data_IF_614437823556
#
_entry.id   IF_614437823556
#
_cell.length_a   1.000
_cell.length_b   1.000
_cell.length_c   1.000
_cell.angle_alpha   90.00
_cell.angle_beta   90.00
_cell.angle_gamma   90.00
#
_symmetry.space_group_name_H-M   'P 1'
#
loop_
_entity.id
_entity.type
_entity.pdbx_description
1 polymer ?
#
# COMPACT_ATOMS: atom_id res chain seq x y z
N UNK A 1 6.58 36.37 22.84
CA UNK A 1 6.06 36.86 21.92
C UNK A 1 4.13 37.03 22.08
N UNK A 2 3.87 38.32 22.08
CA UNK A 2 2.72 38.76 21.84
C UNK A 2 1.91 38.62 21.13
N UNK A 3 0.58 38.04 21.65
CA UNK A 3 -0.58 37.92 20.29
C UNK A 3 -0.96 38.41 19.47
N UNK A 4 -0.85 40.41 19.95
CA UNK A 4 -1.36 41.17 18.68
C UNK A 4 -0.26 41.57 17.98
N UNK A 5 0.95 41.13 17.86
CA UNK A 5 2.35 40.80 16.70
C UNK A 5 2.23 39.80 16.54
N UNK A 6 1.24 38.44 16.56
CA UNK A 6 1.25 37.31 15.97
C UNK A 6 0.22 37.18 14.79
N UNK A 7 0.24 36.96 13.91
CA UNK A 7 -0.79 36.77 13.39
C UNK A 7 -1.94 35.17 13.28
N UNK A 8 -2.49 35.56 14.16
CA UNK A 8 -3.79 33.90 14.54
C UNK A 8 -5.15 34.59 14.18
N UNK A 9 -5.55 33.59 13.35
CA UNK A 9 -7.38 34.13 12.83
C UNK A 9 -7.82 32.78 13.20
N UNK A 10 -8.07 32.71 14.00
CA UNK A 10 -8.93 31.44 13.98
C UNK A 10 -10.54 31.30 13.38
N UNK A 11 -11.19 30.41 13.38
CA UNK A 11 -12.48 30.07 12.62
C UNK A 11 -13.78 30.07 13.60
N UNK A 12 -14.68 30.48 13.88
CA UNK A 12 -15.68 29.64 14.80
C UNK A 12 -16.34 28.12 14.12
N UNK A 13 -16.74 28.75 13.18
CA UNK A 13 -17.31 27.58 12.73
C UNK A 13 -16.30 26.19 11.54
N UNK A 14 -17.17 25.30 11.47
CA UNK A 14 -16.53 24.12 10.58
C UNK A 14 -16.06 24.33 9.38
N UNK A 15 -15.21 24.36 8.48
CA UNK A 15 -15.25 24.75 7.21
C UNK A 15 -16.07 23.19 6.65
N UNK A 16 -16.69 23.34 5.55
CA UNK A 16 -17.63 22.77 5.11
C UNK A 16 -16.75 21.63 4.15
N UNK A 17 -15.72 21.67 3.66
CA UNK A 17 -14.52 21.15 2.62
C UNK A 17 -13.96 20.35 4.19
N UNK A 18 -13.84 20.06 5.30
CA UNK A 18 -13.34 18.90 6.15
C UNK A 18 -14.41 18.56 6.69
N UNK A 19 -13.92 17.41 6.47
CA UNK A 19 -14.67 16.29 6.88
C UNK A 19 -14.18 15.13 8.60
N UNK A 20 -12.76 15.22 8.84
CA UNK A 20 -12.16 14.67 9.59
C UNK A 20 -11.87 15.74 10.90
N UNK A 21 -11.89 15.26 12.21
CA UNK A 21 -11.46 16.46 13.68
C UNK A 21 -10.40 17.13 13.19
N UNK A 22 -8.90 16.39 12.75
CA UNK A 22 -7.73 16.90 12.82
C UNK A 22 -8.08 17.72 11.54
N UNK A 23 -8.30 17.45 10.52
CA UNK A 23 -8.57 18.93 9.44
C UNK A 23 -9.47 20.08 9.80
N UNK A 24 -10.49 19.88 10.77
CA UNK A 24 -11.61 20.68 11.46
C UNK A 24 -10.62 21.67 12.10
N UNK A 25 -9.75 20.89 13.59
CA UNK A 25 -9.08 21.82 14.27
C UNK A 25 -8.11 22.29 13.55
N UNK A 26 -7.60 22.36 12.39
CA UNK A 26 -6.03 22.28 12.24
C UNK A 26 -6.51 23.62 11.22
N UNK A 27 -7.36 23.51 10.95
CA UNK A 27 -8.02 25.10 9.79
C UNK A 27 -8.47 25.85 11.24
N UNK A 28 -9.34 25.57 11.63
CA UNK A 28 -10.15 26.27 13.17
C UNK A 28 -8.88 27.22 13.92
N UNK A 29 -8.00 26.39 14.02
CA UNK A 29 -6.64 27.14 14.32
C UNK A 29 -5.81 27.98 14.18
N UNK A 30 -6.03 28.06 13.17
CA UNK A 30 -5.39 28.85 12.38
C UNK A 30 -3.74 28.25 12.02
N UNK A 31 -4.05 26.96 12.04
CA UNK A 31 -2.72 26.36 12.21
C UNK A 31 -2.22 25.97 10.23
N UNK A 32 -3.25 25.98 9.38
CA UNK A 32 -3.63 25.80 8.18
C UNK A 32 -4.05 26.39 7.20
N UNK A 33 -4.11 26.52 5.40
CA UNK A 33 -5.04 27.70 4.98
C UNK A 33 -4.87 26.57 3.79
N UNK A 34 -6.47 25.95 2.73
CA UNK A 34 -5.98 25.49 1.76
C UNK A 34 -5.90 26.59 0.71
N UNK A 35 -4.78 25.65 0.14
CA UNK A 35 -4.28 27.03 -1.28
C UNK A 35 -5.45 26.01 -2.86
N UNK A 36 -4.88 24.60 -2.65
CA UNK A 36 -5.68 23.78 -3.60
C UNK A 36 -6.22 22.16 -3.11
N UNK A 37 -6.70 21.75 -3.81
CA UNK A 37 -6.63 20.38 -3.70
C UNK A 37 -5.50 19.66 -2.94
N UNK A 38 -5.59 19.32 -1.75
CA UNK A 38 -3.98 18.22 -1.04
C UNK A 38 -2.99 19.77 -0.74
N UNK A 39 -2.91 20.90 -1.33
CA UNK A 39 -1.92 21.84 -1.25
C UNK A 39 -2.35 23.06 -0.30
N UNK A 40 -1.66 22.87 0.75
CA UNK A 40 -1.66 23.98 2.22
C UNK A 40 -0.61 24.88 2.37
N UNK A 41 -1.33 25.71 2.68
CA UNK A 41 -0.22 27.12 3.46
C UNK A 41 -0.22 26.22 4.94
N UNK A 42 1.02 26.21 5.43
CA UNK A 42 1.27 26.37 6.94
C UNK A 42 1.54 27.53 7.37
N UNK A 43 0.09 27.73 8.00
CA UNK A 43 0.40 29.31 8.78
C UNK A 43 1.82 29.28 10.00
N UNK A 44 1.51 31.12 10.87
CA UNK A 44 3.03 30.55 11.87
C UNK A 44 2.99 29.61 13.01
N UNK A 45 1.53 29.16 13.40
CA UNK A 45 1.24 28.45 14.50
C UNK A 45 1.81 27.25 13.58
N UNK A 46 0.61 26.94 12.54
CA UNK A 46 1.46 25.57 12.52
C UNK A 46 2.58 25.14 12.18
N UNK A 47 3.36 26.38 11.07
CA UNK A 47 5.05 26.04 11.22
C UNK A 47 5.75 25.68 12.58
N UNK A 48 5.32 26.54 13.31
CA UNK A 48 5.71 26.02 14.71
C UNK A 48 5.68 24.87 15.27
N UNK A 49 4.63 24.05 14.77
CA UNK A 49 4.39 22.45 15.63
C UNK A 49 5.46 21.57 14.56
N UNK A 50 5.02 21.76 13.27
CA UNK A 50 5.96 21.15 12.32
C UNK A 50 7.61 21.35 12.79
N UNK A 51 8.27 22.46 13.16
CA UNK A 51 9.56 22.35 13.20
C UNK A 51 10.13 21.73 14.41
N UNK A 52 9.01 22.07 15.83
CA UNK A 52 8.90 21.40 17.18
C UNK A 52 9.25 19.37 16.51
N UNK A 53 8.32 19.15 15.68
CA UNK A 53 8.21 17.68 15.05
C UNK A 53 9.79 17.06 14.54
N UNK A 54 9.95 18.60 13.83
CA UNK A 54 10.99 17.91 12.62
C UNK A 54 12.16 18.13 13.74
N UNK A 55 12.69 18.60 14.42
CA UNK A 55 13.22 19.01 15.56
C UNK A 55 14.00 17.31 16.58
N UNK A 56 12.87 17.24 16.81
CA UNK A 56 12.74 15.52 17.72
C UNK A 56 13.36 14.83 16.79
N UNK A 57 12.57 14.59 15.64
CA UNK A 57 13.52 13.71 14.77
C UNK A 57 14.47 13.78 14.24
N UNK A 58 15.15 14.92 14.01
CA UNK A 58 16.73 15.34 13.28
C UNK A 58 17.28 14.48 14.93
N UNK A 59 17.14 15.05 15.99
CA UNK A 59 17.40 14.69 17.23
C UNK A 59 18.02 13.32 17.42
N UNK A 60 16.95 12.78 17.29
CA UNK A 60 16.70 11.17 17.20
C UNK A 60 17.48 10.35 15.99
N UNK A 61 17.56 11.09 14.91
CA UNK A 61 18.24 10.66 13.56
C UNK A 61 19.57 10.44 13.63
N UNK A 62 20.10 11.57 14.58
CA UNK A 62 21.50 12.38 14.75
C UNK A 62 22.18 11.45 15.85
N UNK A 63 21.23 10.84 17.09
CA UNK A 63 21.88 9.90 17.98
C UNK A 63 21.81 8.88 17.63
N UNK A 64 21.07 8.54 16.64
CA UNK A 64 21.09 6.94 15.40
C UNK A 64 22.25 6.92 14.54
N UNK A 65 23.01 7.98 15.07
CA UNK A 65 24.87 8.08 13.66
C UNK A 65 23.97 8.55 12.63
N UNK A 66 22.73 8.85 11.93
CA UNK A 66 22.52 9.24 10.54
C UNK A 66 23.08 10.30 10.69
N UNK A 67 23.32 10.92 9.58
CA UNK A 67 24.08 11.96 8.64
C UNK A 67 22.81 13.02 7.68
N UNK A 68 22.81 13.67 8.67
CA UNK A 68 21.68 15.24 7.57
C UNK A 68 22.55 15.48 6.45
N UNK A 69 21.28 15.40 5.24
CA UNK A 69 22.24 16.26 4.11
C UNK A 69 20.65 16.86 3.40
N UNK A 70 20.84 18.07 2.58
CA UNK A 70 19.50 18.19 1.92
C UNK A 70 20.04 17.87 0.36
N UNK A 71 19.03 17.33 -0.10
CA UNK A 71 18.79 16.89 -1.62
C UNK A 71 18.18 17.80 -2.52
N UNK A 72 18.05 18.18 -3.64
CA UNK A 72 16.85 18.97 -4.62
C UNK A 72 15.87 18.51 -4.89
N UNK A 73 14.98 19.14 -4.61
CA UNK A 73 13.55 18.69 -5.10
C UNK A 73 12.80 18.57 -6.63
N UNK A 74 13.87 19.30 -7.89
CA UNK A 74 13.56 18.96 -9.22
C UNK A 74 15.29 18.13 -9.36
N UNK A 75 14.62 17.20 -9.94
CA UNK A 75 15.23 15.37 -10.25
C UNK A 75 15.63 15.50 -11.47
N UNK A 76 16.75 15.18 -11.96
CA UNK A 76 16.72 14.50 -13.81
C UNK A 76 16.45 13.54 -13.83
N UNK A 77 15.44 13.38 -15.30
CA UNK A 77 14.83 12.20 -15.42
C UNK A 77 15.53 10.81 -15.64
N UNK A 78 16.56 11.35 -16.26
CA UNK A 78 17.68 10.12 -15.88
C UNK A 78 18.23 9.12 -15.06
N UNK A 79 17.89 9.44 -13.87
CA UNK A 79 18.36 9.10 -13.04
C UNK A 79 16.87 8.09 -12.71
N UNK A 80 16.07 8.56 -12.79
CA UNK A 80 14.56 7.30 -12.69
C UNK A 80 14.24 6.28 -14.13
N UNK A 81 15.17 6.84 -15.22
CA UNK A 81 15.08 6.07 -16.58
C UNK A 81 15.60 4.90 -16.11
N UNK A 82 16.92 5.36 -15.40
CA UNK A 82 18.09 4.09 -15.08
C UNK A 82 17.70 3.13 -14.08
N UNK A 83 16.66 3.56 -13.14
CA UNK A 83 16.13 2.67 -12.52
C UNK A 83 14.99 1.49 -12.61
N UNK A 84 14.46 2.66 -14.00
CA UNK A 84 13.18 1.97 -14.53
C UNK A 84 11.81 2.40 -13.79
N UNK A 85 12.10 3.52 -12.74
CA UNK A 85 11.06 4.09 -12.30
C UNK A 85 10.09 5.20 -12.36
N UNK A 86 10.83 5.49 -13.92
CA UNK A 86 10.04 6.76 -14.43
C UNK A 86 8.61 6.40 -14.77
N UNK A 87 8.62 4.75 -15.50
CA UNK A 87 7.32 4.27 -15.76
C UNK A 87 6.58 3.68 -14.80
N UNK A 88 7.50 2.98 -13.96
CA UNK A 88 7.21 2.11 -13.15
C UNK A 88 6.00 2.99 -12.14
N UNK A 89 6.35 4.07 -11.15
CA UNK A 89 5.70 5.06 -10.76
C UNK A 89 5.07 6.15 -11.03
N UNK A 90 4.32 5.42 -12.54
CA UNK A 90 2.86 6.11 -12.84
C UNK A 90 2.49 7.87 -12.90
N UNK A 91 1.30 7.84 -13.05
CA UNK A 91 1.20 9.39 -12.87
C UNK A 91 1.14 9.68 -11.64
N UNK A 92 1.29 9.41 -10.69
CA UNK A 92 1.74 9.88 -9.51
C UNK A 92 3.56 10.97 -9.34
N UNK A 93 4.43 10.34 -10.21
CA UNK A 93 5.44 10.88 -10.55
C UNK A 93 4.75 12.22 -11.37
N UNK A 94 4.91 13.59 -10.86
CA UNK A 94 4.99 14.57 -11.51
C UNK A 94 6.09 15.41 -12.60
N UNK A 95 5.58 14.78 -13.66
CA UNK A 95 6.99 15.20 -14.06
C UNK A 95 7.14 16.49 -14.79
N UNK A 96 7.97 17.37 -15.28
CA UNK A 96 8.06 18.56 -16.33
C UNK A 96 8.67 19.24 -16.80
N UNK A 97 9.36 20.10 -17.57
CA UNK A 97 10.29 19.96 -18.78
C UNK A 97 10.88 21.55 -18.37
N UNK A 98 12.03 21.87 -18.42
CA UNK A 98 12.67 23.41 -18.53
C UNK A 98 12.43 23.59 -19.84
N UNK A 99 12.59 24.90 -19.98
CA UNK A 99 12.67 25.69 -20.91
C UNK A 99 13.36 25.00 -22.38
N UNK A 100 14.50 24.06 -22.16
CA UNK A 100 15.03 23.91 -23.10
C UNK A 100 14.81 22.21 -23.37
N UNK A 101 13.03 21.77 -23.00
CA UNK A 101 12.71 20.98 -22.88
C UNK A 101 13.71 19.28 -22.02
N UNK A 102 14.44 19.63 -21.51
CA UNK A 102 14.95 18.66 -20.63
C UNK A 102 13.43 18.08 -19.45
N UNK A 103 13.59 16.87 -19.35
CA UNK A 103 12.82 16.27 -18.78
C UNK A 103 13.45 15.95 -16.60
N UNK A 104 12.37 16.36 -16.21
CA UNK A 104 12.36 16.39 -14.81
C UNK A 104 11.38 15.54 -14.13
N UNK A 105 11.49 15.43 -12.66
CA UNK A 105 10.66 15.20 -11.66
C UNK A 105 10.47 15.79 -10.63
N UNK A 106 9.79 16.28 -10.33
CA UNK A 106 9.37 16.84 -8.71
C UNK A 106 9.55 15.56 -7.64
N UNK A 107 10.43 15.57 -6.90
CA UNK A 107 10.54 14.37 -5.80
C UNK A 107 9.04 13.78 -5.43
N UNK A 108 9.26 12.81 -5.39
CA UNK A 108 8.03 11.58 -4.68
C UNK A 108 8.65 11.20 -3.49
N UNK A 109 10.37 10.72 -3.46
CA UNK A 109 11.18 9.98 -2.70
C UNK A 109 12.75 10.62 -3.39
N UNK A 110 13.39 9.87 -2.72
CA UNK A 110 14.92 10.25 -2.92
C UNK A 110 15.78 9.16 -3.46
N UNK A 111 15.76 7.97 -3.60
CA UNK A 111 16.13 6.91 -3.58
C UNK A 111 17.14 6.98 -4.76
N UNK A 112 17.41 7.06 -6.21
CA UNK A 112 17.59 7.98 -7.13
C UNK A 112 19.24 8.63 -7.14
N UNK A 113 18.42 9.85 -6.29
CA UNK A 113 19.56 10.80 -5.85
C UNK A 113 20.29 10.91 -4.63
N UNK A 114 20.35 9.90 -3.89
CA UNK A 114 21.11 9.76 -2.32
C UNK A 114 21.56 8.14 -3.39
N UNK A 115 21.45 7.61 -4.44
CA UNK A 115 22.16 6.31 -4.63
C UNK A 115 23.17 7.01 -5.64
N UNK A 116 23.32 7.77 -6.42
CA UNK A 116 23.54 8.73 -7.34
C UNK A 116 24.79 9.43 -6.09
N UNK A 117 24.51 10.20 -5.56
CA UNK A 117 25.44 10.67 -4.30
C UNK A 117 26.72 9.28 -3.36
N UNK A 118 25.68 8.56 -3.40
CA UNK A 118 26.38 7.33 -2.81
C UNK A 118 27.71 6.65 -3.99
N UNK A 119 27.46 6.69 -5.52
CA UNK A 119 28.48 5.97 -6.51
C UNK A 119 29.02 7.23 -6.48
N UNK A 120 28.86 8.48 -6.06
CA UNK A 120 29.76 9.44 -6.16
C UNK A 120 30.87 9.49 -4.94
N UNK A 121 29.95 9.50 -3.98
CA UNK A 121 31.15 10.03 -2.54
C UNK A 121 31.37 8.49 -1.72
N UNK A 122 31.20 7.48 -1.76
CA UNK A 122 31.79 5.99 -1.71
C UNK A 122 32.91 5.33 -2.83
N UNK A 123 33.96 5.63 -2.00
CA UNK A 123 35.02 4.68 -2.91
C UNK A 123 35.65 3.66 -2.40
N UNK A 124 35.28 3.34 -1.33
CA UNK A 124 35.72 2.36 -0.14
C UNK A 124 34.50 1.57 0.55
N UNK A 125 34.92 0.30 0.48
CA UNK A 125 33.99 -0.30 1.76
C UNK A 125 34.62 0.20 2.73
N UNK A 126 35.15 0.56 3.68
CA UNK A 126 35.75 0.83 4.57
C UNK A 126 35.28 2.03 5.10
N UNK A 127 34.22 2.79 3.91
CA UNK A 127 33.18 4.28 4.59
C UNK A 127 32.09 3.74 5.07
N UNK A 128 31.89 2.06 4.69
CA UNK A 128 30.32 2.18 5.14
C UNK A 128 30.56 0.96 6.48
N UNK A 129 29.52 1.19 7.68
CA UNK A 129 28.37 1.62 7.06
C UNK A 129 27.81 3.19 6.85
N UNK A 130 26.63 3.51 6.12
CA UNK A 130 26.57 5.03 6.22
C UNK A 130 25.42 5.09 6.07
N UNK A 131 24.16 6.13 6.92
CA UNK A 131 23.07 6.91 6.82
C UNK A 131 22.75 7.49 6.32
N UNK A 132 22.63 8.28 5.73
CA UNK A 132 21.81 9.50 5.44
C UNK A 132 20.41 9.95 5.26
N UNK A 133 20.47 11.32 5.51
CA UNK A 133 18.87 11.41 6.05
C UNK A 133 18.98 13.00 5.25
N UNK A 134 17.53 13.25 5.03
CA UNK A 134 16.99 14.84 4.70
C UNK A 134 15.52 14.41 5.31
N UNK A 135 15.47 16.12 5.81
CA UNK A 135 13.71 16.32 5.87
C UNK A 135 13.46 17.68 4.68
N UNK A 136 12.99 16.78 3.58
CA UNK A 136 12.56 17.99 2.95
C UNK A 136 10.88 17.64 2.23
N UNK A 137 10.59 18.44 1.23
CA UNK A 137 8.93 18.99 0.60
C UNK A 137 9.11 17.77 -0.20
N UNK A 138 7.89 16.74 -0.14
CA UNK A 138 7.62 15.60 -1.33
C UNK A 138 6.76 16.41 -1.98
N UNK A 139 6.19 15.62 -3.11
CA UNK A 139 5.29 15.90 -4.09
C UNK A 139 4.86 14.56 -4.96
N UNK A 140 3.62 14.22 -4.38
CA UNK A 140 3.02 12.94 -5.04
C UNK A 140 1.01 13.52 -5.69
N UNK A 141 1.77 13.10 -6.78
CA UNK A 141 -0.02 13.73 -7.84
C UNK A 141 -0.95 12.75 -7.51
N UNK A 142 -1.20 13.31 -5.88
CA UNK A 142 -2.22 12.12 -5.21
C UNK A 142 -3.75 12.36 -6.55
N UNK A 143 -3.95 11.09 -6.91
CA UNK A 143 -5.63 11.63 -7.21
C UNK A 143 -6.97 11.55 -6.59
N UNK A 144 -6.69 11.43 -5.36
CA UNK A 144 -8.06 11.97 -4.54
C UNK A 144 -7.46 12.57 -2.89
N UNK A 145 -6.97 13.46 -3.11
CA UNK A 145 -6.25 14.01 -1.98
C UNK A 145 -7.44 14.29 -1.01
N UNK A 146 -7.18 14.09 0.57
CA UNK A 146 -8.35 13.83 1.42
C UNK A 146 -7.47 14.13 2.77
N UNK A 147 -8.62 14.22 3.92
CA UNK A 147 -8.34 14.43 5.28
C UNK A 147 -7.27 15.62 5.42
N UNK A 148 -7.19 16.35 4.57
CA UNK A 148 -6.51 17.72 5.06
C UNK A 148 -4.79 17.27 5.12
N UNK A 149 -3.96 17.46 5.55
CA UNK A 149 -2.87 17.24 5.49
C UNK A 149 -1.95 15.50 5.57
N UNK A 150 -3.53 14.95 5.94
CA UNK A 150 -2.90 13.71 6.57
C UNK A 150 -2.63 12.77 4.95
N UNK A 151 -3.20 13.61 3.66
CA UNK A 151 -2.95 12.72 2.16
C UNK A 151 -3.15 13.62 1.77
N UNK A 152 -2.37 14.72 1.75
CA UNK A 152 -2.03 15.57 0.60
C UNK A 152 -1.08 15.39 -0.62
N UNK A 153 -0.80 15.93 -1.20
CA UNK A 153 -0.32 16.48 -3.06
C UNK A 153 1.11 16.90 -1.99
N UNK A 154 1.36 17.86 -1.57
CA UNK A 154 2.84 18.48 -1.05
C UNK A 154 2.84 17.99 0.64
N UNK A 155 4.05 17.54 1.01
CA UNK A 155 3.88 17.62 2.32
C UNK A 155 5.81 17.02 2.62
N UNK A 156 5.77 17.37 3.80
CA UNK A 156 7.48 16.94 4.24
C UNK A 156 7.58 15.30 4.89
N UNK A 157 8.42 15.17 4.55
CA UNK A 157 8.77 14.04 4.65
C UNK A 157 10.67 13.72 5.20
N UNK A 158 11.03 13.05 6.33
CA UNK A 158 11.86 12.69 6.85
C UNK A 158 11.96 10.75 6.04
N UNK A 159 13.10 11.24 5.48
CA UNK A 159 13.49 10.00 4.56
C UNK A 159 14.62 9.74 4.73
N UNK A 160 15.33 8.74 5.05
CA UNK A 160 16.61 8.52 4.76
C UNK A 160 17.17 7.26 4.59
N UNK A 161 18.40 6.58 4.01
CA UNK A 161 18.66 5.55 3.18
C UNK A 161 19.73 4.98 3.83
N UNK A 162 20.06 3.78 4.04
CA UNK A 162 21.69 3.14 4.83
C UNK A 162 22.14 2.44 3.61
N UNK A 163 23.54 2.66 3.90
CA UNK A 163 24.30 1.74 2.53
C UNK A 163 25.57 0.67 3.23
N UNK A 164 25.59 0.12 3.40
CA UNK A 164 25.99 -1.34 4.05
C UNK A 164 26.58 -2.11 3.34
N UNK A 165 27.72 -3.11 3.60
CA UNK A 165 28.84 -4.02 3.74
C UNK A 165 28.13 -5.81 3.03
N UNK A 166 26.90 -5.59 3.96
CA UNK A 166 26.41 -6.75 3.42
C UNK A 166 24.79 -6.99 3.83
N UNK A 167 24.34 -7.79 4.12
CA UNK A 167 22.57 -8.24 4.36
C UNK A 167 22.76 -7.83 5.97
N UNK A 168 23.77 -9.02 6.55
CA UNK A 168 23.62 -8.28 7.85
C UNK A 168 23.76 -6.93 8.57
N UNK A 169 25.02 -6.40 8.01
CA UNK A 169 24.92 -5.06 8.02
C UNK A 169 23.20 -4.20 7.50
N UNK A 170 23.10 -4.46 6.55
CA UNK A 170 21.36 -4.02 6.29
C UNK A 170 20.73 -4.42 7.35
N UNK A 171 20.52 -5.53 7.96
CA UNK A 171 19.63 -5.80 8.87
C UNK A 171 19.76 -5.04 10.17
N UNK A 172 21.42 -4.82 10.36
CA UNK A 172 21.54 -4.07 11.72
C UNK A 172 20.92 -2.26 11.26
N UNK A 173 21.02 -1.68 10.40
CA UNK A 173 21.26 -0.66 9.92
C UNK A 173 19.30 -0.48 10.23
N UNK A 174 18.59 -1.68 9.57
CA UNK A 174 17.12 -1.09 9.90
C UNK A 174 16.76 -1.66 11.03
N UNK A 175 16.92 -2.39 11.93
CA UNK A 175 17.11 -3.05 13.72
C UNK A 175 17.57 -1.40 14.49
N UNK A 176 18.61 -0.52 14.07
CA UNK A 176 18.60 1.05 14.49
C UNK A 176 17.54 1.85 13.96
N UNK A 177 17.45 1.66 13.13
CA UNK A 177 15.77 2.75 12.46
C UNK A 177 14.68 2.57 13.14
N UNK A 178 14.75 1.11 13.28
CA UNK A 178 13.32 0.52 14.21
C UNK A 178 13.49 1.35 15.58
N UNK A 179 14.23 1.36 16.47
CA UNK A 179 14.76 1.75 17.59
C UNK A 179 14.47 3.36 17.61
N UNK A 180 15.33 4.05 16.17
CA UNK A 180 14.97 5.84 16.60
C UNK A 180 13.50 5.82 16.47
N UNK A 181 12.71 5.13 15.61
CA UNK A 181 11.51 5.13 15.17
C UNK A 181 10.47 5.47 16.12
N UNK A 182 10.83 4.09 17.26
CA UNK A 182 10.11 4.07 18.74
C UNK A 182 10.63 5.31 19.44
N UNK A 183 11.65 6.04 19.47
CA UNK A 183 12.08 7.02 20.65
C UNK A 183 11.69 7.88 20.02
N UNK A 184 11.15 8.38 18.70
CA UNK A 184 10.48 9.63 17.73
C UNK A 184 8.98 9.40 18.40
N UNK A 185 8.68 8.75 17.96
CA UNK A 185 7.23 8.06 18.13
C UNK A 185 6.56 8.41 20.08
N UNK A 186 7.51 7.80 20.66
CA UNK A 186 7.36 7.81 22.29
C UNK A 186 7.71 9.37 22.44
N UNK A 187 8.72 9.94 21.99
CA UNK A 187 9.09 11.76 22.49
C UNK A 187 7.73 12.40 22.20
N UNK A 188 6.78 12.13 20.93
CA UNK A 188 6.25 12.81 20.20
C UNK A 188 4.79 12.33 20.87
N UNK A 189 4.62 11.63 22.28
CA UNK A 189 3.97 11.50 22.76
C UNK A 189 2.35 10.68 22.29
N UNK A 190 2.57 9.87 21.09
CA UNK A 190 2.00 9.13 20.41
C UNK A 190 1.32 7.17 20.55
N UNK A 191 0.22 7.17 20.81
CA UNK A 191 0.04 5.83 20.97
C UNK A 191 -0.12 5.16 19.48
N UNK A 192 0.79 4.13 19.25
CA UNK A 192 1.14 3.56 18.08
C UNK A 192 1.49 2.52 18.24
N UNK A 193 1.48 1.42 17.07
CA UNK A 193 2.08 0.03 16.53
C UNK A 193 3.10 0.27 15.55
N UNK A 194 3.93 -0.83 15.70
CA UNK A 194 5.16 -1.06 14.12
C UNK A 194 4.13 -2.20 13.63
N UNK A 195 3.63 -1.63 12.95
CA UNK A 195 2.67 -3.31 11.92
C UNK A 195 3.89 -3.24 10.98
N UNK A 196 3.62 -5.14 10.81
CA UNK A 196 3.98 -5.83 9.36
C UNK A 196 3.53 -4.99 8.24
N UNK A 197 4.08 -4.73 7.17
CA UNK A 197 3.81 -4.03 5.90
C UNK A 197 4.20 -4.47 4.60
N UNK A 198 3.55 -4.95 3.90
CA UNK A 198 4.58 -5.02 2.68
C UNK A 198 5.00 -4.36 1.97
N UNK A 199 6.10 -4.98 0.72
CA UNK A 199 7.39 -3.66 0.47
C UNK A 199 7.02 -2.59 -0.51
N UNK A 200 5.73 -2.98 -0.89
CA UNK A 200 5.28 -2.95 -2.38
C UNK A 200 6.30 -2.24 -3.17
N UNK A 201 6.11 -1.18 -4.07
CA UNK A 201 6.90 -0.79 -5.60
C UNK A 201 8.26 -0.53 -5.17
N UNK A 202 8.94 -0.42 -4.08
CA UNK A 202 10.09 -0.12 -3.17
C UNK A 202 10.77 -1.96 -3.05
N UNK A 203 10.27 -2.56 -2.93
CA UNK A 203 10.61 -4.07 -3.15
C UNK A 203 11.46 -4.25 -1.57
N UNK A 204 12.18 -5.34 -1.43
CA UNK A 204 12.98 -6.17 -0.07
C UNK A 204 12.13 -6.93 0.15
N UNK A 205 12.32 -7.16 1.72
CA UNK A 205 12.02 -9.03 2.07
C UNK A 205 10.72 -8.41 3.35
N UNK A 206 11.40 -7.51 4.15
CA UNK A 206 11.24 -7.01 5.08
C UNK A 206 10.31 -5.41 5.17
N UNK A 207 9.59 -5.41 6.21
CA UNK A 207 9.09 -3.81 6.04
C UNK A 207 8.00 -3.89 7.15
N UNK A 208 8.16 -2.39 7.72
CA UNK A 208 7.32 -2.00 9.11
C UNK A 208 6.75 -0.86 8.98
N UNK A 209 5.32 -0.28 9.43
CA UNK A 209 4.99 1.05 9.73
C UNK A 209 4.65 1.44 10.86
N UNK A 210 5.04 2.33 11.80
CA UNK A 210 4.72 3.16 12.48
C UNK A 210 3.29 3.63 12.20
N UNK A 211 2.01 2.77 12.97
CA UNK A 211 0.67 3.70 12.78
C UNK A 211 0.57 3.79 13.97
N UNK A 212 -0.09 5.28 13.60
CA UNK A 212 -0.68 5.87 15.21
C UNK A 212 -2.27 5.04 15.48
N UNK A 213 -2.70 5.47 16.22
CA UNK A 213 -4.15 4.39 16.53
C UNK A 213 -4.49 5.56 16.85
N UNK A 214 -5.86 6.00 15.59
CA UNK A 214 -6.82 6.57 15.84
C UNK A 214 -8.09 6.17 15.42
N UNK A 215 -9.36 6.60 15.57
CA UNK A 215 -10.28 6.26 15.31
C UNK A 215 -10.81 6.63 13.60
N UNK A 216 -10.10 7.96 13.15
CA UNK A 216 -10.44 8.56 12.11
C UNK A 216 -9.26 8.17 10.88
N UNK A 217 -8.23 7.16 11.10
CA UNK A 217 -7.02 6.72 10.47
C UNK A 217 -7.74 6.24 8.75
N UNK A 218 -6.79 6.17 7.98
CA UNK A 218 -7.45 5.27 7.22
C UNK A 218 -7.23 3.92 6.91
N UNK A 219 -6.00 3.37 7.16
CA UNK A 219 -5.98 1.67 7.34
C UNK A 219 -6.40 1.06 8.65
N UNK A 220 -6.89 0.23 8.39
CA UNK A 220 -7.20 -0.59 9.48
C UNK A 220 -6.32 -1.84 10.06
N UNK A 221 -5.68 -1.68 11.46
CA UNK A 221 -4.83 -2.78 11.73
C UNK A 221 -5.42 -3.60 12.48
N UNK A 222 -4.96 -5.30 12.72
CA UNK A 222 -4.51 -6.23 13.70
C UNK A 222 -3.95 -6.23 14.13
N UNK A 223 -4.20 -6.24 15.33
CA UNK A 223 -3.09 -6.13 16.56
C UNK A 223 -3.58 -7.06 18.35
N UNK A 224 -2.79 -7.22 18.30
CA UNK A 224 -2.90 -8.62 19.90
C UNK A 224 -2.41 -7.45 21.04
N UNK A 225 -3.31 -7.04 22.12
CA UNK A 225 -3.55 -6.17 23.20
C UNK A 225 -2.29 -6.73 24.37
N UNK A 226 -2.05 -8.19 24.58
CA UNK A 226 -1.29 -9.14 25.30
C UNK A 226 -0.07 -9.10 24.96
N UNK A 227 0.49 -8.55 23.29
CA UNK A 227 1.69 -9.04 22.89
C UNK A 227 1.90 -7.84 21.96
N UNK A 228 3.47 -8.09 21.38
CA UNK A 228 3.95 -6.88 19.91
C UNK A 228 3.21 -7.00 18.87
N UNK A 229 2.43 -8.38 18.45
CA UNK A 229 2.06 -8.84 17.47
C UNK A 229 0.91 -7.42 16.81
N UNK A 230 1.96 -6.89 15.63
CA UNK A 230 0.60 -6.12 14.90
C UNK A 230 0.76 -6.15 13.24
N UNK A 231 -0.51 -6.51 12.33
CA UNK A 231 0.28 -6.02 11.42
C UNK A 231 -1.15 -5.33 10.52
N UNK A 232 -0.86 -4.94 8.97
CA UNK A 232 -2.32 -4.41 8.23
C UNK A 232 -3.03 -5.34 7.54
N UNK A 233 -4.27 -5.31 7.81
CA UNK A 233 -5.31 -6.10 7.53
C UNK A 233 -5.01 -7.05 6.45
N UNK A 234 -4.61 -6.64 5.16
CA UNK A 234 -4.05 -6.93 4.22
C UNK A 234 -2.79 -8.41 4.18
N UNK A 235 -2.12 -7.91 5.40
CA UNK A 235 -1.00 -8.89 5.73
C UNK A 235 -1.82 -10.08 6.74
N UNK A 236 -2.43 -9.79 7.53
CA UNK A 236 -2.57 -10.60 8.71
C UNK A 236 -3.25 -11.65 8.19
N UNK A 237 -2.52 -13.01 8.82
CA UNK A 237 -2.95 -14.08 8.64
C UNK A 237 -4.13 -14.64 9.84
N UNK A 238 -5.86 -15.01 9.11
CA UNK A 238 -6.51 -15.64 9.86
C UNK A 238 -5.90 -17.09 9.95
N UNK A 239 -6.24 -17.46 11.32
CA UNK A 239 -5.97 -19.27 11.80
C UNK A 239 -7.34 -19.42 11.19
N UNK A 240 -7.40 -20.44 9.96
CA UNK A 240 -8.76 -20.96 9.59
C UNK A 240 -9.02 -22.35 10.75
N UNK A 241 -10.37 -21.89 11.92
CA UNK A 241 -10.44 -23.40 12.11
C UNK A 241 -10.67 -24.50 11.86
N UNK A 242 -9.92 -25.15 11.08
CA UNK A 242 -10.42 -26.37 9.91
C UNK A 242 -11.08 -27.62 11.05
N UNK A 243 -12.39 -27.24 10.59
CA UNK A 243 -13.39 -28.24 10.79
C UNK A 243 -13.16 -29.46 9.66
N UNK A 244 -13.77 -30.73 10.21
CA UNK A 244 -13.85 -32.00 9.28
C UNK A 244 -15.16 -31.50 8.29
N UNK A 245 -15.11 -31.14 6.65
CA UNK A 245 -16.11 -31.27 6.00
C UNK A 245 -17.02 -31.88 6.25
N UNK A 246 -17.90 -31.68 6.60
CA UNK A 246 -19.58 -32.18 6.80
C UNK A 246 -19.86 -32.93 5.20
N UNK A 247 -20.28 -34.37 5.14
CA UNK A 247 -20.85 -34.83 4.12
C UNK A 247 -22.31 -34.04 3.83
N UNK A 248 -22.42 -33.92 2.12
CA UNK A 248 -23.43 -33.62 1.21
C UNK A 248 -24.70 -33.73 1.90
N UNK A 249 -25.37 -32.84 1.83
CA UNK A 249 -27.04 -33.41 2.40
C UNK A 249 -28.01 -33.38 1.18
N UNK A 250 -27.90 -33.41 0.06
CA UNK A 250 -28.61 -32.77 -1.09
C UNK A 250 -27.15 -33.53 -2.64
N UNK A 251 -27.85 -33.79 -3.46
CA UNK A 251 -26.93 -33.87 -4.73
C UNK A 251 -27.45 -32.48 -5.52
N UNK A 252 -25.71 -32.50 -6.52
CA UNK A 252 -25.35 -31.51 -6.58
C UNK A 252 -26.37 -31.25 -7.85
N UNK A 253 -27.04 -29.72 -7.93
CA UNK A 253 -27.90 -29.47 -9.20
C UNK A 253 -27.74 -28.39 -9.63
N UNK A 254 -28.34 -28.03 -10.61
CA UNK A 254 -28.10 -27.07 -11.56
C UNK A 254 -29.30 -25.93 -11.47
N UNK A 255 -29.61 -24.97 -10.87
CA UNK A 255 -30.54 -23.62 -10.93
C UNK A 255 -29.93 -22.93 -11.68
N UNK A 256 -31.32 -22.01 -12.64
CA UNK A 256 -31.22 -20.94 -13.73
C UNK A 256 -31.04 -19.58 -12.61
N UNK A 257 -30.31 -18.74 -13.06
CA UNK A 257 -30.03 -17.22 -12.39
C UNK A 257 -30.27 -16.16 -13.41
N UNK A 258 -31.13 -15.75 -14.34
CA UNK A 258 -31.28 -14.91 -15.52
C UNK A 258 -31.11 -13.99 -14.97
N UNK A 259 -29.63 -13.18 -15.38
CA UNK A 259 -29.84 -11.91 -15.08
C UNK A 259 -29.09 -11.89 -13.62
N UNK A 260 -28.92 -12.72 -12.55
CA UNK A 260 -27.95 -12.55 -11.49
C UNK A 260 -26.74 -13.02 -11.91
N UNK A 261 -25.85 -12.32 -11.44
CA UNK A 261 -23.90 -12.46 -11.58
C UNK A 261 -23.56 -12.23 -10.13
N UNK A 262 -24.36 -11.75 -9.39
CA UNK A 262 -23.41 -11.51 -8.13
C UNK A 262 -23.84 -12.25 -7.20
N UNK A 263 -23.07 -12.71 -6.39
CA UNK A 263 -23.31 -13.96 -5.35
C UNK A 263 -24.32 -13.43 -4.23
N UNK A 264 -24.29 -11.65 -4.02
CA UNK A 264 -25.63 -11.48 -2.98
C UNK A 264 -26.73 -11.37 -3.91
N UNK A 265 -27.17 -11.51 -5.00
CA UNK A 265 -28.18 -11.19 -6.28
C UNK A 265 -28.69 -13.09 -6.02
N UNK A 266 -27.71 -13.71 -6.67
CA UNK A 266 -27.56 -15.54 -6.37
C UNK A 266 -28.56 -16.01 -5.31
N UNK A 267 -27.75 -15.13 -3.87
CA UNK A 267 -27.94 -15.97 -2.64
C UNK A 267 -29.43 -15.35 -2.34
N UNK A 268 -29.92 -14.23 -2.58
CA UNK A 268 -31.26 -13.62 -2.14
C UNK A 268 -32.41 -14.26 -3.46
N UNK A 269 -31.75 -14.65 -4.54
CA UNK A 269 -33.20 -15.51 -5.32
C UNK A 269 -33.19 -17.08 -5.45
N UNK A 270 -31.64 -17.65 -4.56
CA UNK A 270 -31.97 -19.21 -4.10
C UNK A 270 -32.64 -19.21 -2.69
N UNK A 271 -32.21 -18.13 -1.92
CA UNK A 271 -33.25 -17.73 -0.36
C UNK A 271 -32.23 -18.66 0.67
N UNK A 272 -30.78 -18.67 0.11
CA UNK A 272 -29.47 -19.15 1.02
C UNK A 272 -28.25 -17.59 1.67
N UNK A 273 -28.39 -18.06 2.77
CA UNK A 273 -27.02 -17.20 3.18
C UNK A 273 -26.52 -16.63 2.67
N UNK A 274 -25.62 -15.08 2.24
CA UNK A 274 -24.44 -14.94 1.58
C UNK A 274 -23.35 -15.86 1.64
N UNK A 275 -22.54 -16.54 3.30
CA UNK A 275 -22.08 -17.08 3.59
C UNK A 275 -21.77 -18.95 2.97
N UNK A 276 -23.24 -19.11 1.94
CA UNK A 276 -23.74 -20.52 1.73
C UNK A 276 -22.75 -20.47 0.35
N UNK A 277 -22.89 -19.41 -0.77
CA UNK A 277 -22.27 -18.70 -1.70
C UNK A 277 -20.74 -19.08 -2.07
N UNK A 278 -20.19 -19.35 -3.08
CA UNK A 278 -18.93 -19.11 -3.62
C UNK A 278 -18.44 -18.50 -4.65
N UNK A 279 -18.12 -17.31 -4.72
CA UNK A 279 -17.41 -16.73 -5.94
C UNK A 279 -16.30 -17.24 -6.76
N UNK A 280 -16.42 -16.88 -7.70
CA UNK A 280 -14.70 -17.86 -8.59
C UNK A 280 -14.32 -16.40 -9.24
N UNK A 281 -12.85 -16.22 -8.77
CA UNK A 281 -12.03 -15.11 -9.65
C UNK A 281 -11.06 -15.83 -10.42
N UNK A 282 -10.96 -15.40 -11.51
CA UNK A 282 -10.03 -16.18 -12.63
C UNK A 282 -8.79 -14.96 -12.57
N UNK A 283 -7.68 -15.28 -12.23
CA UNK A 283 -6.13 -14.72 -12.54
C UNK A 283 -5.76 -15.16 -13.61
N UNK A 284 -4.59 -14.70 -14.59
CA UNK A 284 -3.80 -14.93 -15.86
C UNK A 284 -2.19 -15.09 -15.10
N UNK A 285 -0.92 -15.66 -15.43
CA UNK A 285 0.18 -15.63 -15.65
C UNK A 285 0.50 -15.71 -16.33
N UNK A 286 1.75 -15.07 -17.00
CA UNK A 286 2.10 -15.15 -18.29
C UNK A 286 3.99 -15.06 -18.38
N UNK A 287 4.23 -16.31 -19.17
CA UNK A 287 5.61 -16.70 -18.94
C UNK A 287 6.42 -16.90 -20.44
N UNK A 288 6.82 -15.85 -20.72
CA UNK A 288 7.84 -15.53 -21.81
C UNK A 288 8.53 -16.35 -21.89
N UNK A 289 9.07 -17.46 -22.78
CA UNK A 289 10.26 -18.18 -22.71
C UNK A 289 11.21 -17.82 -23.06
N UNK A 290 12.66 -18.01 -22.77
CA UNK A 290 13.96 -17.42 -23.38
C UNK A 290 13.82 -16.91 -24.65
N UNK A 291 13.37 -17.53 -25.67
CA UNK A 291 13.49 -17.29 -27.02
C UNK A 291 12.83 -16.33 -27.64
N UNK A 292 11.94 -15.52 -26.55
CA UNK A 292 10.86 -14.70 -27.22
C UNK A 292 9.80 -14.70 -28.50
N UNK A 293 9.19 -16.13 -28.12
CA UNK A 293 7.88 -16.86 -28.52
C UNK A 293 7.08 -16.95 -27.77
N UNK A 294 5.74 -16.79 -27.85
CA UNK A 294 4.67 -16.83 -27.77
C UNK A 294 4.21 -17.15 -26.27
N UNK A 295 4.03 -15.68 -25.55
CA UNK A 295 3.46 -16.16 -23.71
C UNK A 295 2.55 -17.16 -24.00
N UNK A 296 3.15 -17.81 -23.29
CA UNK A 296 2.30 -18.92 -22.45
C UNK A 296 1.61 -18.57 -21.17
N UNK A 297 0.47 -18.72 -21.54
CA UNK A 297 -0.61 -17.91 -20.16
C UNK A 297 -1.08 -19.25 -19.43
N UNK A 298 -1.04 -19.02 -18.19
CA UNK A 298 -1.66 -20.52 -17.32
C UNK A 298 -3.09 -19.28 -16.55
N UNK A 299 -4.02 -19.99 -16.48
CA UNK A 299 -5.08 -19.71 -15.49
C UNK A 299 -5.38 -20.50 -14.42
N UNK A 300 -5.55 -19.72 -13.26
CA UNK A 300 -5.99 -19.89 -12.03
C UNK A 300 -7.06 -19.28 -11.86
N UNK A 301 -7.61 -20.08 -10.89
CA UNK A 301 -9.38 -20.50 -10.82
C UNK A 301 -9.21 -20.13 -9.15
N UNK A 302 -9.81 -19.40 -8.55
CA UNK A 302 -9.42 -18.85 -7.28
C UNK A 302 -11.06 -18.91 -6.62
N UNK A 303 -11.19 -20.02 -5.83
CA UNK A 303 -12.85 -20.11 -5.15
C UNK A 303 -12.50 -19.45 -3.61
N UNK A 304 -13.46 -18.26 -3.22
CA UNK A 304 -13.49 -17.66 -2.04
C UNK A 304 -15.19 -18.05 -1.60
N UNK A 305 -15.27 -17.60 -0.45
CA UNK A 305 -16.53 -17.30 -0.27
C UNK A 305 -17.78 -16.42 -0.58
N UNK A 306 -18.89 -16.37 -0.41
CA UNK A 306 -19.38 -15.16 -0.93
C UNK A 306 -19.06 -13.88 -0.24
N UNK A 307 -19.12 -14.08 0.96
CA UNK A 307 -19.21 -12.80 1.60
C UNK A 307 -17.62 -12.31 2.38
N UNK A 308 -16.65 -12.78 1.35
CA UNK A 308 -15.43 -12.86 1.22
C UNK A 308 -14.82 -11.93 0.32
N UNK A 309 -13.98 -10.88 0.32
CA UNK A 309 -12.96 -10.05 -1.11
C UNK A 309 -11.73 -10.81 -1.19
N UNK A 310 -11.00 -10.89 -2.19
CA UNK A 310 -9.80 -10.79 -2.75
C UNK A 310 -8.86 -10.38 -2.15
N UNK A 311 -7.52 -10.99 -0.98
CA UNK A 311 -6.86 -10.38 -0.76
C UNK A 311 -5.73 -10.48 -1.54
N UNK A 312 -5.23 -9.68 -2.85
CA UNK A 312 -4.08 -9.79 -3.82
C UNK A 312 -2.59 -9.85 -3.47
N UNK A 313 -2.60 -9.02 -2.10
CA UNK A 313 -1.12 -9.53 -1.44
C UNK A 313 -1.04 -11.04 -0.97
N UNK A 314 -1.92 -11.42 -0.43
CA UNK A 314 -1.93 -12.79 -0.22
C UNK A 314 -2.15 -14.12 -1.45
N UNK A 315 -2.46 -13.47 -2.57
CA UNK A 315 -2.26 -14.39 -3.49
C UNK A 315 -1.16 -14.13 -3.92
N UNK A 316 -0.53 -12.81 -3.67
CA UNK A 316 1.24 -13.33 -4.57
C UNK A 316 1.97 -13.76 -3.97
N UNK A 317 1.38 -14.01 -2.44
CA UNK A 317 2.45 -15.23 -1.91
C UNK A 317 2.21 -16.88 -2.58
N UNK A 318 1.34 -17.24 -3.14
CA UNK A 318 0.99 -18.25 -3.88
C UNK A 318 2.02 -18.86 -5.31
N UNK A 319 2.54 -19.68 -5.20
CA UNK A 319 3.66 -20.41 -5.74
C UNK A 319 3.05 -20.38 -7.32
N UNK A 320 3.97 -19.63 -8.43
CA UNK A 320 3.04 -19.93 -9.31
C UNK A 320 2.76 -18.37 -9.56
N UNK A 321 1.78 -17.59 -8.35
CA UNK A 321 1.35 -16.33 -8.64
C UNK A 321 1.96 -15.43 -8.19
N UNK A 322 3.13 -15.51 -7.55
CA UNK A 322 4.50 -14.25 -6.99
C UNK A 322 5.52 -14.02 -7.59
N UNK A 323 5.15 -14.38 -8.82
CA UNK A 323 6.16 -13.76 -9.93
C UNK A 323 5.52 -12.42 -10.94
N UNK A 324 4.06 -12.54 -10.53
CA UNK A 324 3.00 -11.42 -11.07
C UNK A 324 1.92 -12.01 -11.35
N UNK A 325 0.23 -11.60 -11.72
CA UNK A 325 -0.43 -12.25 -12.00
C UNK A 325 -1.66 -10.89 -12.70
N UNK A 326 -2.33 -10.82 -13.29
CA UNK A 326 -3.58 -10.11 -13.89
C UNK A 326 -4.44 -11.16 -13.90
N UNK A 327 -5.94 -9.90 -13.20
CA UNK A 327 -6.95 -10.93 -13.92
C UNK A 327 -6.97 -11.20 -15.41
N UNK A 328 -7.87 -12.20 -15.75
CA UNK A 328 -7.87 -12.88 -17.01
C UNK A 328 -9.10 -12.45 -17.97
N UNK A 329 -8.81 -12.33 -19.00
CA UNK A 329 -9.77 -11.10 -19.83
C UNK A 329 -11.07 -11.91 -20.20
N UNK A 330 -12.15 -11.71 -20.62
CA UNK A 330 -13.22 -12.12 -21.15
C UNK A 330 -12.97 -13.22 -22.05
N UNK A 331 -11.92 -13.35 -23.36
CA UNK A 331 -11.63 -13.81 -24.34
C UNK A 331 -10.99 -15.24 -23.86
N UNK A 332 -10.30 -14.86 -22.31
CA UNK A 332 -9.99 -16.08 -21.78
C UNK A 332 -10.62 -16.98 -21.15
N UNK A 333 -11.61 -16.37 -20.03
CA UNK A 333 -12.40 -16.91 -19.55
C UNK A 333 -13.80 -17.61 -20.63
N UNK A 334 -14.00 -17.00 -21.54
CA UNK A 334 -15.16 -17.37 -22.65
C UNK A 334 -14.70 -18.73 -23.27
N UNK A 335 -12.90 -18.99 -23.62
CA UNK A 335 -12.06 -19.57 -24.26
C UNK A 335 -12.08 -21.23 -22.99
N UNK A 336 -11.45 -21.01 -21.97
CA UNK A 336 -11.59 -22.17 -20.66
C UNK A 336 -13.19 -22.09 -20.08
N UNK A 337 -14.17 -21.77 -19.88
CA UNK A 337 -15.06 -21.88 -19.03
C UNK A 337 -16.35 -21.59 -20.28
N UNK A 338 -16.45 -20.77 -21.01
CA UNK A 338 -17.36 -21.67 -21.95
C UNK A 338 -18.35 -20.94 -21.35
N UNK A 339 -18.27 -19.35 -20.92
CA UNK A 339 -19.20 -18.50 -20.16
C UNK A 339 -19.07 -17.35 -19.68
N UNK A 340 -19.93 -16.11 -19.64
CA UNK A 340 -19.24 -14.85 -19.37
C UNK A 340 -18.69 -14.78 -18.24
N UNK A 341 -18.08 -13.62 -17.76
CA UNK A 341 -17.64 -13.32 -16.14
C UNK A 341 -19.10 -13.25 -15.48
N UNK A 342 -18.75 -13.55 -14.26
CA UNK A 342 -20.23 -13.63 -13.46
C UNK A 342 -20.57 -15.07 -13.49
N UNK A 343 -20.71 -16.10 -13.98
CA UNK A 343 -20.89 -17.59 -13.82
C UNK A 343 -20.08 -18.08 -14.05
N UNK A 344 -19.02 -18.07 -13.65
CA UNK A 344 -17.83 -18.79 -13.61
C UNK A 344 -18.05 -19.63 -12.04
N UNK A 345 -17.48 -20.94 -12.30
CA UNK A 345 -17.58 -21.92 -11.38
C UNK A 345 -16.53 -23.37 -11.56
N UNK A 346 -16.11 -24.11 -10.72
CA UNK A 346 -15.23 -25.06 -11.01
C UNK A 346 -15.64 -26.02 -11.50
N UNK A 347 -16.63 -26.15 -12.24
CA UNK A 347 -17.62 -26.98 -13.17
C UNK A 347 -17.43 -27.08 -14.87
N UNK A 348 -17.16 -28.56 -14.95
CA UNK A 348 -16.69 -28.32 -16.69
C UNK A 348 -15.69 -27.57 -17.74
N UNK A 349 -14.93 -27.54 -16.49
CA UNK A 349 -13.72 -26.76 -17.11
C UNK A 349 -13.09 -27.57 -18.47
N UNK A 350 -12.94 -26.73 -19.36
CA UNK A 350 -12.71 -26.79 -20.72
C UNK A 350 -11.03 -26.44 -21.03
N UNK A 351 -10.26 -27.00 -20.45
CA UNK A 351 -8.22 -26.33 -20.60
C UNK A 351 -7.94 -26.65 -18.84
N UNK A 352 -6.33 -26.64 -19.64
CA UNK A 352 -5.83 -26.80 -18.04
C UNK A 352 -6.22 -25.27 -17.39
N UNK A 353 -6.88 -25.09 -15.88
CA UNK A 353 -7.28 -24.23 -15.30
C UNK A 353 -6.33 -24.93 -14.03
N UNK A 354 -5.87 -24.05 -12.94
CA UNK A 354 -5.30 -24.61 -11.64
C UNK A 354 -6.36 -24.18 -11.11
N UNK A 355 -7.07 -24.78 -9.72
CA UNK A 355 -7.74 -24.34 -8.73
C UNK A 355 -7.46 -24.36 -7.61
N UNK A 356 -7.66 -22.83 -6.80
CA UNK A 356 -7.24 -22.90 -5.27
C UNK A 356 -8.50 -22.40 -4.38
N UNK A 357 -8.46 -23.31 -3.93
CA UNK A 357 -10.10 -22.84 -2.47
C UNK A 357 -8.91 -22.54 -1.73
N UNK A 358 -10.05 -21.17 -1.32
CA UNK A 358 -9.37 -20.59 0.32
C UNK A 358 -9.86 -21.53 1.25
N UNK A 359 -9.32 -21.98 2.57
CA UNK A 359 -9.54 -22.35 3.46
C UNK A 359 -10.99 -22.44 4.08
N UNK A 360 -11.92 -21.49 4.16
CA UNK A 360 -13.39 -21.53 4.45
C UNK A 360 -14.09 -22.28 3.11
N UNK A 361 -13.57 -22.15 1.87
CA UNK A 361 -14.32 -22.68 1.04
C UNK A 361 -14.24 -24.89 1.52
N UNK A 362 -12.91 -24.78 1.72
CA UNK A 362 -12.21 -25.93 2.00
C UNK A 362 -13.13 -27.21 2.73
N UNK A 363 -13.85 -26.35 3.70
CA UNK A 363 -14.76 -26.53 4.71
C UNK A 363 -16.23 -26.75 4.34
N UNK A 364 -16.74 -25.88 3.80
CA UNK A 364 -17.97 -26.10 2.55
C UNK A 364 -18.90 -27.19 2.31
N UNK A 365 -19.66 -27.57 2.53
CA UNK A 365 -20.41 -28.47 1.83
C UNK A 365 -22.20 -27.47 1.81
N UNK A 366 -22.77 -28.12 0.72
CA UNK A 366 -24.07 -27.84 0.23
C UNK A 366 -24.00 -25.94 -0.16
N UNK A 367 -23.45 -25.89 -1.21
CA UNK A 367 -22.76 -24.05 -1.33
C UNK A 367 -23.48 -24.19 -2.44
N UNK A 368 -23.85 -22.51 -3.15
CA UNK A 368 -23.86 -22.72 -4.35
C UNK A 368 -23.07 -21.46 -5.24
N UNK A 369 -22.47 -22.02 -6.32
CA UNK A 369 -21.86 -21.55 -7.16
C UNK A 369 -21.91 -21.45 -8.47
N UNK A 370 -20.98 -20.77 -9.50
CA UNK A 370 -21.39 -20.21 -11.02
C UNK A 370 -21.12 -22.06 -11.20
N UNK A 371 -21.85 -22.27 -12.34
CA UNK A 371 -21.96 -23.41 -13.02
C UNK A 371 -21.58 -23.70 -14.75
N UNK A 372 -20.37 -22.19 -15.01
CA UNK A 372 -20.37 -22.01 -16.41
C UNK A 372 -21.19 -22.11 -17.38
#
# INVERSE_FOLDING_TARGET
>A
MRISQFHFQTLKEDPSDAEVISHKLMLRASMIRRLGAGIYNYMPLGLRVIRKVENIIREEMNRAGAIELLMPLVQPAELWQETGRWEKMGPELLRVKDRHGREFAIQPTSEEVITDIARQELKSWRQLPKNFYHIQTKFRDERRPRFGVMRGREFTMKDAYSFDRDVAGAERSYDAMFACYRQIFNRLGLRYRAVAADTGAIGGSRSHEFQVIAETGEDAIVYCPSSDFAANMELAEAVALLSERALPNEPMQQVATPGKSTCAEVAALIGVPLNRTVKSIVLATDSTNEQGAAAVTQLWLLLLRGDHDLNEVKVGKIEGLNQGFRFANVDEIDHHFGCKPGYLGPVNLKGSVRVIADRTVAQMSDFVTGAN
#
